data_IF_039997098658
#
_entry.id   IF_039997098658
#
_cell.length_a   1.000
_cell.length_b   1.000
_cell.length_c   1.000
_cell.angle_alpha   90.00
_cell.angle_beta   90.00
_cell.angle_gamma   90.00
#
_symmetry.space_group_name_H-M   'P 1'
#
loop_
_entity.id
_entity.type
_entity.pdbx_description
1 polymer ?
#
# COMPACT_ATOMS: atom_id res chain seq x y z
N UNK A 1 -19.80 -0.29 67.47
CA UNK A 1 -21.40 0.00 66.75
C UNK A 1 -21.27 -0.32 65.78
N UNK A 2 -22.20 -0.59 64.97
CA UNK A 2 -22.74 -1.80 64.04
C UNK A 2 -22.06 -1.14 62.74
N UNK A 3 -21.89 -2.39 61.57
CA UNK A 3 -21.39 -2.05 60.52
C UNK A 3 -22.63 -1.91 59.25
N UNK A 4 -23.19 -1.14 57.57
CA UNK A 4 -23.81 -1.72 56.91
C UNK A 4 -22.78 -1.99 55.59
N UNK A 5 -23.27 -2.96 55.01
CA UNK A 5 -23.18 -3.62 53.60
C UNK A 5 -23.45 -2.37 52.31
N UNK A 6 -22.91 -2.00 51.53
CA UNK A 6 -23.55 -1.87 50.42
C UNK A 6 -23.76 -2.68 49.63
N UNK A 7 -24.20 -3.65 48.82
CA UNK A 7 -24.21 -5.06 47.79
C UNK A 7 -24.26 -4.55 46.52
N UNK A 8 -23.16 -5.25 45.72
CA UNK A 8 -23.10 -4.97 44.37
C UNK A 8 -23.81 -5.50 43.30
N UNK A 9 -24.64 -4.25 43.06
CA UNK A 9 -26.05 -4.17 41.31
C UNK A 9 -24.83 -5.45 40.46
N UNK A 10 -25.46 -6.57 40.12
CA UNK A 10 -25.17 -7.39 39.33
C UNK A 10 -25.59 -7.11 37.86
N UNK A 11 -24.95 -6.04 37.25
CA UNK A 11 -25.53 -6.07 35.69
C UNK A 11 -24.06 -6.70 34.54
N UNK A 12 -25.14 -7.92 34.00
CA UNK A 12 -24.50 -8.33 32.70
C UNK A 12 -23.33 -8.41 32.01
N UNK A 13 -23.34 -9.15 31.47
CA UNK A 13 -21.82 -9.89 30.56
C UNK A 13 -22.02 -8.39 29.58
N UNK A 14 -21.10 -7.63 29.36
CA UNK A 14 -20.69 -6.57 28.36
C UNK A 14 -19.59 -6.81 28.09
N UNK A 15 -18.97 -7.11 26.66
CA UNK A 15 -17.76 -7.28 26.01
C UNK A 15 -16.90 -6.63 26.82
N UNK A 16 -15.81 -6.52 26.93
CA UNK A 16 -14.50 -6.42 27.35
C UNK A 16 -13.97 -5.96 26.12
N UNK A 17 -14.73 -4.39 25.88
CA UNK A 17 -12.87 -3.42 25.06
C UNK A 17 -11.54 -4.03 25.53
N UNK A 18 -11.07 -4.60 24.50
CA UNK A 18 -9.42 -4.74 24.69
C UNK A 18 -9.28 -3.38 24.47
N UNK A 19 -8.43 -3.02 25.56
CA UNK A 19 -7.63 -1.72 25.65
C UNK A 19 -6.45 -1.48 24.28
N UNK A 20 -6.81 -0.93 23.50
CA UNK A 20 -5.59 -1.10 22.53
C UNK A 20 -3.86 -0.59 22.94
N UNK A 21 -2.93 -1.38 22.87
CA UNK A 21 -1.55 -0.60 23.64
C UNK A 21 -1.44 0.35 22.25
N UNK A 22 -1.16 1.51 23.44
CA UNK A 22 -0.77 2.69 22.28
C UNK A 22 1.05 2.91 22.29
N UNK A 23 1.09 2.15 21.70
CA UNK A 23 2.42 2.13 21.50
C UNK A 23 2.67 3.42 20.06
N UNK A 24 3.48 4.72 20.15
CA UNK A 24 3.41 5.72 19.37
C UNK A 24 4.32 5.12 18.14
N UNK A 25 4.12 4.90 17.30
CA UNK A 25 5.27 3.95 16.45
C UNK A 25 6.22 5.04 15.63
N UNK A 26 7.19 4.97 15.11
CA UNK A 26 7.92 5.60 14.50
C UNK A 26 7.73 5.12 12.92
N UNK A 27 7.90 6.36 11.97
CA UNK A 27 8.06 5.93 10.22
C UNK A 27 8.83 6.28 10.09
N UNK A 28 9.02 5.66 9.07
CA UNK A 28 10.37 5.38 8.16
C UNK A 28 9.78 5.18 6.67
N UNK A 29 8.80 4.49 6.71
CA UNK A 29 7.76 4.61 5.41
C UNK A 29 6.61 4.63 5.99
N UNK A 30 5.87 5.75 5.24
CA UNK A 30 4.43 5.95 5.81
C UNK A 30 3.45 4.93 5.08
N UNK A 31 2.55 4.10 5.58
CA UNK A 31 1.75 2.97 5.25
C UNK A 31 0.27 3.68 5.05
N UNK A 32 -0.22 4.08 4.47
CA UNK A 32 -1.81 4.68 4.27
C UNK A 32 -2.27 3.62 5.23
N UNK A 33 -4.01 4.02 5.23
CA UNK A 33 -4.69 3.10 6.21
C UNK A 33 -4.83 1.38 5.52
N UNK A 34 -4.63 0.87 6.34
CA UNK A 34 -4.49 -0.62 6.28
C UNK A 34 -5.78 -1.70 5.98
N UNK A 35 -6.42 -2.23 5.06
CA UNK A 35 -7.45 -2.31 5.45
C UNK A 35 -7.61 -3.78 5.41
N UNK A 36 -8.86 -4.27 6.15
CA UNK A 36 -8.80 -6.04 6.93
C UNK A 36 -10.22 -6.34 6.54
N UNK A 37 -10.00 -7.93 5.77
CA UNK A 37 -11.02 -8.61 5.30
C UNK A 37 -12.19 -8.85 6.61
N UNK A 38 -13.37 -8.37 6.88
CA UNK A 38 -14.32 -9.45 6.94
C UNK A 38 -14.92 -10.59 6.85
N UNK A 39 -15.05 -11.76 8.05
CA UNK A 39 -15.53 -13.00 7.78
C UNK A 39 -17.14 -12.91 6.60
N UNK A 40 -17.07 -13.56 5.91
CA UNK A 40 -17.80 -13.70 4.91
C UNK A 40 -19.07 -15.23 4.80
N UNK A 41 -19.99 -15.56 4.05
CA UNK A 41 -20.18 -16.57 4.07
C UNK A 41 -19.91 -17.34 2.45
N UNK A 42 -18.79 -18.02 2.26
CA UNK A 42 -18.85 -18.20 0.71
C UNK A 42 -19.50 -19.24 0.36
N UNK A 43 -19.99 -20.27 1.52
CA UNK A 43 -20.30 -21.52 1.27
C UNK A 43 -22.16 -21.39 1.00
N UNK A 44 -23.27 -20.85 1.52
CA UNK A 44 -24.11 -20.83 0.95
C UNK A 44 -23.53 -20.10 -0.50
N UNK A 45 -23.49 -18.90 -1.37
CA UNK A 45 -23.30 -18.47 -2.45
C UNK A 45 -22.95 -19.11 -3.76
N UNK A 46 -21.90 -19.90 -3.15
CA UNK A 46 -21.12 -20.68 -4.36
C UNK A 46 -21.73 -22.29 -4.11
N UNK A 47 -22.41 -23.06 -3.15
CA UNK A 47 -23.33 -24.04 -3.36
C UNK A 47 -23.54 -24.20 -4.44
N UNK A 48 -23.32 -25.47 -5.14
CA UNK A 48 -23.54 -25.87 -6.25
C UNK A 48 -23.22 -25.11 -7.72
N UNK A 49 -22.54 -23.98 -7.61
CA UNK A 49 -21.84 -23.15 -8.36
C UNK A 49 -20.23 -23.80 -8.61
N UNK A 50 -19.56 -24.22 -8.03
CA UNK A 50 -18.04 -24.46 -8.03
C UNK A 50 -18.31 -26.13 -6.96
N UNK A 51 -17.07 -26.75 -7.37
CA UNK A 51 -17.31 -28.18 -6.73
C UNK A 51 -16.21 -27.48 -4.73
N UNK A 52 -16.70 -28.87 -4.28
CA UNK A 52 -16.44 -28.98 -2.82
C UNK A 52 -14.93 -28.66 -2.45
N UNK A 53 -14.31 -29.08 -3.20
CA UNK A 53 -12.56 -28.76 -3.09
C UNK A 53 -12.29 -27.16 -3.16
N UNK A 54 -13.23 -26.65 -4.34
CA UNK A 54 -12.97 -24.95 -4.43
C UNK A 54 -13.57 -24.26 -3.69
N UNK A 55 -14.51 -24.69 -2.71
CA UNK A 55 -14.74 -23.72 -1.81
C UNK A 55 -14.66 -24.05 -0.13
N UNK A 56 -14.21 -25.05 0.05
CA UNK A 56 -13.51 -25.74 1.21
C UNK A 56 -12.00 -25.05 1.21
N UNK A 57 -11.31 -25.08 -0.21
CA UNK A 57 -10.01 -23.92 -0.31
C UNK A 57 -10.50 -22.53 0.02
N UNK A 58 -11.68 -22.06 -0.53
CA UNK A 58 -11.30 -20.69 -0.55
C UNK A 58 -11.93 -20.02 0.81
N UNK A 59 -13.10 -21.21 1.59
CA UNK A 59 -13.24 -20.70 3.22
C UNK A 59 -12.26 -20.57 3.82
N UNK A 60 -11.18 -21.34 3.77
CA UNK A 60 -10.06 -21.90 4.85
C UNK A 60 -9.13 -21.24 4.49
N UNK A 61 -8.33 -20.79 3.18
CA UNK A 61 -7.62 -19.31 2.70
C UNK A 61 -8.21 -18.22 3.33
N UNK A 62 -9.62 -17.79 3.06
CA UNK A 62 -10.07 -16.35 3.69
C UNK A 62 -10.27 -16.17 5.02
N UNK A 63 -10.78 -17.22 5.97
CA UNK A 63 -10.54 -17.48 7.60
C UNK A 63 -9.42 -17.77 7.84
N UNK A 64 -8.38 -18.12 7.15
CA UNK A 64 -7.30 -17.94 7.75
C UNK A 64 -6.53 -16.62 7.21
N UNK A 65 -6.66 -15.45 6.54
CA UNK A 65 -6.56 -14.29 6.29
C UNK A 65 -7.02 -13.60 7.38
N UNK A 66 -8.97 -13.84 7.64
CA UNK A 66 -9.28 -13.10 8.47
C UNK A 66 -8.54 -13.08 9.81
N UNK A 67 -8.44 -14.08 10.62
CA UNK A 67 -7.82 -14.84 11.66
C UNK A 67 -6.76 -13.77 12.02
N UNK A 68 -5.01 -14.16 11.35
CA UNK A 68 -4.14 -13.50 11.19
C UNK A 68 -4.29 -11.82 10.91
N UNK A 69 -5.19 -11.30 10.56
CA UNK A 69 -5.10 -9.91 10.19
C UNK A 69 -5.92 -9.34 11.77
N UNK A 70 -7.12 -9.80 12.04
CA UNK A 70 -7.37 -9.85 13.80
C UNK A 70 -5.65 -9.59 14.60
N UNK A 71 -5.27 -10.85 14.22
CA UNK A 71 -4.18 -10.67 15.63
C UNK A 71 -3.12 -9.75 15.24
N UNK A 72 -2.99 -9.34 13.66
CA UNK A 72 -1.61 -8.58 13.39
C UNK A 72 -1.39 -7.22 13.95
N UNK A 73 -2.46 -7.02 14.76
CA UNK A 73 -2.38 -4.91 15.13
C UNK A 73 -1.39 -5.03 16.00
N UNK A 74 -0.56 -5.60 16.47
CA UNK A 74 0.69 -5.04 17.27
C UNK A 74 1.96 -5.41 16.30
N UNK A 75 1.92 -5.29 15.22
CA UNK A 75 3.19 -6.22 13.84
C UNK A 75 4.05 -6.25 14.50
N UNK A 76 4.80 -7.43 14.21
CA UNK A 76 6.13 -8.09 14.80
C UNK A 76 6.29 -8.64 12.59
N UNK A 77 7.81 -8.57 12.53
CA UNK A 77 7.85 -8.55 11.36
C UNK A 77 7.45 -10.28 10.65
N UNK A 78 7.37 -11.02 11.87
CA UNK A 78 6.97 -12.64 11.23
C UNK A 78 5.66 -12.39 11.05
N UNK A 79 4.57 -11.84 11.77
CA UNK A 79 3.53 -11.51 11.67
C UNK A 79 2.89 -11.35 10.46
N UNK A 80 4.05 -9.96 9.71
CA UNK A 80 3.66 -9.86 8.70
C UNK A 80 3.88 -10.57 7.27
N UNK A 81 4.92 -11.35 7.50
CA UNK A 81 5.20 -12.58 6.84
C UNK A 81 4.34 -13.76 6.51
N UNK A 82 3.79 -14.16 7.81
CA UNK A 82 3.16 -15.20 7.87
C UNK A 82 1.44 -14.78 7.26
N UNK A 83 0.74 -13.58 7.12
CA UNK A 83 0.14 -13.16 6.38
C UNK A 83 0.43 -12.81 4.85
N UNK A 84 1.34 -12.04 4.54
CA UNK A 84 1.27 -12.18 2.98
C UNK A 84 1.95 -13.79 2.39
N UNK A 85 2.09 -14.92 3.05
CA UNK A 85 1.99 -16.17 2.53
C UNK A 85 0.78 -16.78 2.40
N UNK A 86 -0.16 -16.30 3.39
CA UNK A 86 -1.80 -16.70 3.58
C UNK A 86 -2.62 -15.72 2.01
N UNK A 87 -2.18 -14.40 2.24
CA UNK A 87 -2.35 -14.61 0.80
C UNK A 87 -2.20 -14.95 -0.65
N UNK A 88 -0.80 -14.85 -0.68
CA UNK A 88 -0.33 -15.20 -1.87
C UNK A 88 -0.84 -16.77 -2.26
N UNK A 89 -1.27 -17.42 -0.85
CA UNK A 89 -1.37 -19.33 -1.15
C UNK A 89 -3.79 -18.76 -1.95
N UNK A 90 -3.91 -17.52 -1.36
CA UNK A 90 -5.53 -17.23 -1.74
C UNK A 90 -5.41 -17.02 -2.94
N UNK A 91 -5.13 -15.96 -3.52
CA UNK A 91 -4.89 -15.12 -4.92
C UNK A 91 -5.08 -16.25 -6.27
N UNK A 92 -4.52 -16.96 -6.06
CA UNK A 92 -4.53 -18.35 -7.08
C UNK A 92 -5.57 -19.35 -6.99
N UNK A 93 -6.26 -19.86 -6.09
CA UNK A 93 -7.88 -19.84 -5.74
C UNK A 93 -9.24 -18.63 -6.10
N UNK A 94 -9.05 -17.44 -5.87
CA UNK A 94 -9.88 -16.34 -6.04
C UNK A 94 -9.99 -16.53 -7.37
N UNK A 95 -8.67 -15.96 -8.08
CA UNK A 95 -8.53 -15.86 -9.38
C UNK A 95 -9.60 -17.05 -10.16
N UNK A 96 -10.04 -18.11 -9.49
CA UNK A 96 -11.07 -18.77 -10.39
C UNK A 96 -12.45 -18.50 -10.51
N UNK A 97 -12.69 -17.82 -9.42
CA UNK A 97 -13.84 -16.40 -9.66
C UNK A 97 -13.91 -15.72 -10.31
N UNK A 98 -12.99 -15.07 -10.83
CA UNK A 98 -12.64 -13.55 -11.53
C UNK A 98 -12.63 -14.42 -13.15
N UNK A 99 -11.85 -14.98 -13.29
CA UNK A 99 -11.30 -15.32 -14.74
C UNK A 99 -11.50 -17.06 -15.27
N UNK A 100 -12.45 -17.53 -14.04
CA UNK A 100 -12.63 -18.95 -14.93
C UNK A 100 -14.49 -19.66 -15.06
N UNK A 101 -15.16 -18.73 -14.71
CA UNK A 101 -16.23 -18.61 -15.60
C UNK A 101 -16.12 -19.17 -17.01
N UNK A 102 -14.98 -18.71 -17.75
CA UNK A 102 -14.24 -18.72 -18.90
C UNK A 102 -13.54 -20.46 -19.50
N UNK A 103 -13.80 -21.47 -18.20
CA UNK A 103 -12.98 -22.43 -18.96
C UNK A 103 -13.54 -23.64 -19.22
N UNK A 104 -15.16 -23.55 -18.70
CA UNK A 104 -15.95 -24.45 -19.65
C UNK A 104 -15.95 -24.20 -20.89
N UNK A 105 -15.71 -22.63 -21.28
CA UNK A 105 -15.83 -22.82 -22.75
C UNK A 105 -15.16 -23.56 -23.64
N UNK A 106 -13.98 -24.50 -23.74
CA UNK A 106 -12.93 -25.24 -24.69
C UNK A 106 -13.82 -26.98 -24.89
N UNK A 107 -14.49 -27.69 -23.52
CA UNK A 107 -15.16 -28.84 -23.49
C UNK A 107 -16.92 -28.69 -24.31
N UNK A 108 -17.45 -27.79 -23.98
CA UNK A 108 -19.01 -27.72 -24.08
C UNK A 108 -18.78 -27.48 -25.78
N UNK A 109 -18.33 -26.26 -25.54
CA UNK A 109 -18.56 -25.68 -26.96
C UNK A 109 -18.39 -26.24 -27.90
N UNK A 110 -17.20 -27.74 -27.89
CA UNK A 110 -17.04 -28.52 -29.04
C UNK A 110 -18.27 -29.66 -28.80
N UNK A 111 -19.15 -30.01 -27.66
CA UNK A 111 -19.97 -30.73 -27.63
C UNK A 111 -21.56 -30.36 -28.07
N UNK A 112 -21.30 -28.68 -27.96
CA UNK A 112 -22.88 -27.99 -28.40
C UNK A 112 -22.87 -27.94 -30.02
N UNK A 113 -21.58 -27.56 -30.78
CA UNK A 113 -21.65 -27.32 -31.87
C UNK A 113 -21.97 -28.79 -33.11
N UNK A 114 -21.36 -29.67 -32.17
CA UNK A 114 -22.26 -30.98 -32.73
C UNK A 114 -24.15 -31.47 -32.80
N UNK A 115 -24.49 -30.72 -31.77
CA UNK A 115 -25.46 -31.05 -31.65
C UNK A 115 -26.65 -29.58 -31.99
N UNK A 116 -26.45 -28.55 -32.50
CA UNK A 116 -27.45 -27.46 -33.28
C UNK A 116 -28.25 -26.89 -32.06
N UNK A 117 -27.82 -26.72 -31.21
CA UNK A 117 -28.78 -26.16 -29.91
C UNK A 117 -28.38 -24.38 -29.67
N UNK A 118 -28.97 -24.00 -30.80
CA UNK A 118 -29.22 -22.07 -30.82
C UNK A 118 -29.70 -21.23 -29.41
N UNK A 119 -30.07 -22.19 -28.55
CA UNK A 119 -30.69 -21.63 -27.26
C UNK A 119 -29.63 -21.51 -25.83
N UNK A 120 -28.74 -21.42 -26.43
CA UNK A 120 -27.78 -21.92 -24.84
C UNK A 120 -27.08 -20.35 -24.42
N UNK A 121 -26.98 -19.49 -25.90
CA UNK A 121 -26.40 -18.45 -25.49
C UNK A 121 -26.47 -17.19 -24.76
N UNK A 122 -28.05 -16.84 -24.31
CA UNK A 122 -28.24 -16.11 -24.06
C UNK A 122 -28.08 -16.54 -22.09
N UNK A 123 -28.72 -17.85 -21.53
CA UNK A 123 -28.42 -18.28 -20.75
C UNK A 123 -27.39 -17.97 -20.00
N UNK A 124 -25.50 -18.51 -21.20
CA UNK A 124 -24.75 -18.35 -20.47
C UNK A 124 -23.55 -17.04 -20.01
N UNK A 125 -23.72 -16.11 -20.35
CA UNK A 125 -23.30 -15.05 -20.69
C UNK A 125 -23.44 -14.32 -19.46
N UNK A 126 -24.65 -15.09 -18.56
CA UNK A 126 -25.27 -14.89 -17.63
C UNK A 126 -24.31 -15.40 -16.08
N UNK A 127 -23.90 -16.53 -16.35
CA UNK A 127 -22.87 -17.42 -15.53
C UNK A 127 -22.08 -16.77 -15.53
N UNK A 128 -21.19 -16.65 -16.12
CA UNK A 128 -19.80 -15.70 -16.05
C UNK A 128 -20.19 -14.40 -15.01
N UNK A 129 -20.84 -13.31 -15.20
CA UNK A 129 -21.70 -12.95 -14.45
C UNK A 129 -21.91 -13.07 -12.90
N UNK A 130 -22.70 -14.28 -12.80
CA UNK A 130 -23.18 -14.88 -11.64
C UNK A 130 -22.23 -15.40 -10.61
N UNK A 131 -21.07 -16.03 -11.02
CA UNK A 131 -19.62 -15.88 -10.49
C UNK A 131 -19.13 -15.17 -9.84
N UNK A 132 -18.80 -14.51 -10.60
CA UNK A 132 -17.32 -12.94 -10.33
C UNK A 132 -18.59 -12.18 -9.19
N UNK A 133 -19.87 -11.66 -8.93
CA UNK A 133 -20.71 -11.55 -9.02
C UNK A 133 -21.72 -12.25 -7.59
N UNK A 134 -21.06 -13.69 -7.21
CA UNK A 134 -21.75 -14.82 -6.36
C UNK A 134 -21.47 -14.08 -5.04
N UNK A 135 -20.99 -13.51 -4.39
CA UNK A 135 -20.23 -13.30 -2.84
C UNK A 135 -20.28 -12.21 -2.71
N UNK A 136 -20.85 -11.34 -1.55
CA UNK A 136 -20.87 -9.91 -0.90
C UNK A 136 -19.82 -10.21 -0.14
N UNK A 137 -18.52 -9.39 -0.58
CA UNK A 137 -17.39 -9.64 -0.28
C UNK A 137 -16.85 -8.28 1.09
N UNK A 138 -16.27 -8.45 1.88
CA UNK A 138 -16.58 -7.52 3.09
C UNK A 138 -15.22 -7.08 3.61
N UNK A 139 -14.89 -5.86 3.89
CA UNK A 139 -13.53 -5.24 4.53
C UNK A 139 -13.88 -4.17 5.31
N UNK A 140 -13.02 -3.90 6.09
CA UNK A 140 -12.99 -2.86 6.64
C UNK A 140 -11.63 -2.09 6.52
N UNK A 141 -12.05 -0.49 7.04
CA UNK A 141 -10.16 0.48 7.14
C UNK A 141 -9.70 -0.03 8.89
N UNK A 142 -8.73 -0.01 8.79
CA UNK A 142 -7.98 -0.07 10.29
C UNK A 142 -8.19 1.55 10.58
N UNK A 143 -8.75 2.20 11.63
CA UNK A 143 -8.47 3.41 12.51
C UNK A 143 -9.55 3.89 12.29
N UNK A 144 -9.79 4.72 13.29
CA UNK A 144 -10.70 5.33 14.01
C UNK A 144 -12.53 5.55 13.29
N UNK A 145 -12.68 5.35 11.64
CA UNK A 145 -14.03 5.28 11.23
C UNK A 145 -14.78 4.14 11.11
N UNK A 146 -14.05 3.06 11.43
CA UNK A 146 -14.94 1.49 11.11
C UNK A 146 -15.82 1.33 10.00
N UNK A 147 -15.10 1.78 8.79
CA UNK A 147 -15.68 2.30 7.39
C UNK A 147 -15.59 0.98 6.79
N UNK A 148 -16.69 0.42 7.15
CA UNK A 148 -16.77 -1.01 6.26
C UNK A 148 -17.41 -0.88 5.03
N UNK A 149 -16.92 -2.14 3.99
CA UNK A 149 -17.09 -1.63 2.42
C UNK A 149 -17.71 -3.03 2.23
N UNK A 150 -18.82 -3.23 1.29
CA UNK A 150 -19.32 -4.78 0.86
C UNK A 150 -19.66 -4.28 -0.65
N UNK A 151 -19.37 -5.21 -1.22
CA UNK A 151 -19.44 -5.48 -2.85
C UNK A 151 -19.36 -7.07 -3.29
N UNK A 152 -20.36 -7.22 -3.79
CA UNK A 152 -20.81 -8.65 -4.88
C UNK A 152 -19.80 -8.35 -5.66
N UNK A 153 -18.35 -8.28 -5.47
CA UNK A 153 -17.71 -8.60 -6.55
C UNK A 153 -16.45 -9.37 -6.33
N UNK A 154 -15.85 -10.54 -7.22
CA UNK A 154 -14.50 -11.33 -6.35
C UNK A 154 -13.31 -10.29 -7.23
N UNK A 155 -13.80 -9.74 -8.50
CA UNK A 155 -12.50 -8.45 -8.60
C UNK A 155 -12.15 -7.47 -7.72
N UNK A 156 -13.53 -6.69 -6.91
CA UNK A 156 -13.09 -6.04 -5.44
C UNK A 156 -12.36 -6.70 -4.43
N UNK A 157 -12.54 -8.18 -4.54
CA UNK A 157 -11.94 -9.00 -3.63
C UNK A 157 -10.49 -9.34 -3.74
N UNK A 158 -10.42 -9.36 -5.07
CA UNK A 158 -8.75 -9.20 -5.73
C UNK A 158 -7.88 -7.59 -5.62
N UNK A 159 -8.69 -6.93 -5.61
CA UNK A 159 -7.95 -5.16 -5.45
C UNK A 159 -7.95 -5.23 -4.32
N UNK A 160 -8.82 -5.78 -2.98
CA UNK A 160 -8.58 -5.15 -1.83
C UNK A 160 -7.49 -6.01 -1.55
N UNK A 161 -7.44 -7.35 -1.72
CA UNK A 161 -6.07 -8.43 -1.28
C UNK A 161 -5.10 -8.16 -2.11
N UNK A 162 -4.72 -7.31 -3.46
CA UNK A 162 -3.98 -6.99 -4.02
C UNK A 162 -3.15 -5.90 -3.16
N UNK A 163 -4.17 -4.88 -2.79
CA UNK A 163 -3.64 -3.75 -2.11
C UNK A 163 -2.77 -4.22 -0.61
N UNK A 164 -3.93 -4.80 -0.07
CA UNK A 164 -3.54 -5.40 1.34
C UNK A 164 -1.87 -5.89 1.06
N UNK A 165 -1.43 -7.01 0.01
CA UNK A 165 0.14 -7.10 -0.33
C UNK A 165 0.96 -5.87 -0.25
N UNK A 166 0.30 -4.98 -1.28
CA UNK A 166 1.49 -3.94 -0.96
C UNK A 166 1.30 -3.24 0.24
N UNK A 167 -0.12 -3.13 0.49
CA UNK A 167 0.62 -2.13 2.26
C UNK A 167 1.14 -2.87 3.19
N UNK A 168 1.76 -4.54 3.27
CA UNK A 168 2.19 -5.09 4.12
C UNK A 168 3.15 -4.59 3.82
N UNK A 169 4.00 -5.02 2.42
CA UNK A 169 5.59 -5.02 2.19
C UNK A 169 6.08 -3.29 2.07
N UNK A 170 5.25 -2.20 2.19
CA UNK A 170 5.33 -1.19 2.56
C UNK A 170 5.68 -0.96 4.99
N UNK A 171 4.63 -1.78 5.63
CA UNK A 171 4.77 -2.07 6.74
C UNK A 171 5.95 -2.64 7.03
N UNK A 172 6.59 -4.10 6.19
CA UNK A 172 7.62 -4.42 6.74
C UNK A 172 8.86 -3.72 5.97
N UNK A 173 8.81 -2.50 5.37
CA UNK A 173 10.13 -1.67 4.61
C UNK A 173 10.23 -1.11 5.97
N UNK A 174 9.20 -0.67 6.74
CA UNK A 174 9.26 0.53 7.69
C UNK A 174 9.80 -0.12 9.29
N UNK A 175 9.46 -1.91 9.02
CA UNK A 175 10.15 -1.88 10.42
C UNK A 175 11.31 -2.28 10.10
N UNK A 176 11.55 -2.76 8.97
CA UNK A 176 13.36 -3.05 8.63
C UNK A 176 13.97 -1.76 8.78
N UNK A 177 13.88 -0.76 8.57
CA UNK A 177 13.93 0.85 8.76
C UNK A 177 13.93 1.53 10.19
N UNK A 178 12.91 1.13 11.08
CA UNK A 178 12.59 1.72 12.30
C UNK A 178 14.16 1.12 13.39
N UNK A 179 15.00 1.84 13.79
CA UNK A 179 15.85 0.90 14.86
C UNK A 179 14.99 0.31 16.05
N UNK A 180 15.37 -1.12 16.67
CA UNK A 180 14.56 -1.39 17.65
C UNK A 180 15.29 -1.00 18.74
N UNK A 181 14.64 -0.46 19.74
CA UNK A 181 15.64 0.02 20.58
C UNK A 181 16.02 -1.23 21.62
N UNK A 182 17.25 -1.28 21.43
CA UNK A 182 17.88 -1.33 21.94
C UNK A 182 18.71 -0.63 23.08
N UNK A 183 18.81 -0.69 23.59
CA UNK A 183 19.87 0.02 25.12
C UNK A 183 20.84 0.85 24.87
N UNK A 184 21.85 0.50 24.00
CA UNK A 184 22.83 0.95 23.73
C UNK A 184 22.74 2.42 22.60
N UNK A 185 23.26 3.58 23.98
CA UNK A 185 23.26 4.47 22.83
C UNK A 185 24.41 5.10 21.98
N UNK A 186 24.99 3.85 21.40
CA UNK A 186 25.97 3.87 20.51
C UNK A 186 24.61 3.63 19.18
N UNK A 187 24.79 4.84 18.22
CA UNK A 187 24.09 5.16 16.97
C UNK A 187 22.94 3.90 16.36
N UNK A 188 22.08 4.62 16.28
CA UNK A 188 20.87 3.65 15.82
C UNK A 188 21.29 3.84 14.54
N UNK A 189 21.76 3.37 13.51
CA UNK A 189 22.21 3.14 12.73
C UNK A 189 21.66 1.69 11.59
N UNK A 190 20.87 2.05 10.49
CA UNK A 190 20.26 1.23 9.73
C UNK A 190 21.59 0.24 9.05
N UNK A 191 21.28 -0.98 8.50
CA UNK A 191 22.13 -1.62 7.74
C UNK A 191 21.97 -1.32 5.88
N UNK A 192 22.98 -1.10 5.75
CA UNK A 192 23.08 -1.29 4.15
C UNK A 192 22.14 -2.41 3.15
N UNK A 193 22.41 -3.58 4.34
CA UNK A 193 21.55 -4.77 4.06
C UNK A 193 19.97 -4.52 4.11
N UNK A 194 19.79 -3.30 5.19
CA UNK A 194 17.98 -3.54 5.47
C UNK A 194 17.79 -2.16 4.66
N UNK A 195 18.66 -1.63 4.09
CA UNK A 195 18.31 -0.65 3.26
C UNK A 195 17.99 -1.35 1.45
N UNK A 196 18.63 -2.66 1.16
CA UNK A 196 18.55 -2.86 0.01
C UNK A 196 17.19 -4.05 0.11
N UNK A 197 17.03 -4.52 0.85
CA UNK A 197 15.66 -5.30 1.52
C UNK A 197 15.09 -4.19 1.59
N UNK A 198 14.82 -3.01 1.95
CA UNK A 198 13.40 -2.26 2.32
C UNK A 198 13.65 -1.60 0.59
N UNK A 199 14.62 -1.51 -0.56
CA UNK A 199 14.17 -1.09 -1.54
C UNK A 199 13.60 -2.08 -2.22
N UNK A 200 13.77 -3.19 -2.15
CA UNK A 200 13.12 -4.45 -3.10
C UNK A 200 11.26 -4.66 -2.57
N UNK A 201 11.17 -4.54 -0.82
CA UNK A 201 9.97 -4.30 -0.58
C UNK A 201 9.06 -3.13 -1.36
N UNK A 202 9.62 -2.10 -1.08
CA UNK A 202 9.15 -0.94 -1.79
C UNK A 202 8.76 -0.59 -2.96
N UNK A 203 9.65 -1.62 -3.86
CA UNK A 203 9.30 -1.82 -5.46
C UNK A 203 8.56 -2.83 -5.30
N UNK A 204 8.10 -3.72 -4.92
CA UNK A 204 7.29 -4.72 -4.73
C UNK A 204 5.67 -4.30 -4.37
N UNK A 205 5.78 -3.45 -3.21
CA UNK A 205 4.82 -2.39 -3.04
C UNK A 205 4.67 -1.33 -4.40
N UNK A 206 4.88 -0.89 -4.94
CA UNK A 206 4.65 0.08 -5.72
C UNK A 206 4.03 -1.15 -7.33
N UNK A 207 4.90 -1.95 -7.43
CA UNK A 207 4.07 -3.42 -8.41
C UNK A 207 2.76 -3.33 -8.29
N UNK A 208 2.45 -4.16 -7.25
CA UNK A 208 1.17 -4.52 -6.60
C UNK A 208 0.34 -3.09 -7.11
N UNK A 209 0.49 -2.33 -6.33
CA UNK A 209 -0.20 -0.70 -6.54
C UNK A 209 -0.25 -0.78 -7.92
N UNK A 210 0.87 -0.49 -9.36
CA UNK A 210 0.46 -0.35 -10.38
C UNK A 210 -0.49 -1.27 -11.09
N UNK A 211 -0.30 -2.68 -10.53
CA UNK A 211 -0.92 -3.58 -11.54
C UNK A 211 -2.40 -3.56 -10.67
N UNK A 212 -2.76 -3.37 -10.06
CA UNK A 212 -4.04 -3.07 -9.46
C UNK A 212 -5.05 -1.66 -10.39
N UNK A 213 -4.22 -0.72 -10.44
CA UNK A 213 -4.58 0.27 -11.32
C UNK A 213 -4.67 -0.23 -12.69
N UNK A 214 -3.43 -0.91 -13.10
CA UNK A 214 -4.16 -0.88 -14.99
C UNK A 214 -4.33 -2.19 -15.20
N UNK A 215 -4.38 -3.29 -14.17
CA UNK A 215 -4.70 -4.46 -14.79
C UNK A 215 -6.53 -4.92 -13.82
N UNK A 216 -6.35 -4.18 -12.85
CA UNK A 216 -7.67 -4.71 -11.61
C UNK A 216 -9.10 -3.59 -11.98
N UNK A 217 -8.85 -2.61 -11.63
CA UNK A 217 -9.44 -1.43 -11.35
C UNK A 217 -10.28 -1.29 -12.90
N UNK A 218 -9.77 -1.71 -14.10
CA UNK A 218 -10.20 -1.91 -15.42
C UNK A 218 -11.30 -2.83 -15.51
N UNK A 219 -11.18 -3.97 -14.66
CA UNK A 219 -12.54 -5.20 -14.78
C UNK A 219 -13.70 -4.61 -13.69
N UNK A 220 -13.77 -3.63 -13.08
CA UNK A 220 -14.49 -3.41 -12.10
C UNK A 220 -15.60 -2.70 -12.95
N UNK A 221 -17.01 -2.97 -12.67
CA UNK A 221 -18.20 -2.04 -13.61
C UNK A 221 -18.08 -0.70 -12.72
N UNK A 222 -18.57 0.22 -13.31
CA UNK A 222 -18.52 1.42 -13.26
C UNK A 222 -19.18 2.05 -12.08
N UNK A 223 -20.06 1.04 -11.58
CA UNK A 223 -20.77 1.56 -10.25
C UNK A 223 -20.11 1.34 -8.82
N UNK A 224 -19.50 -0.25 -9.25
CA UNK A 224 -18.31 -0.08 -7.64
C UNK A 224 -17.39 0.51 -7.77
N UNK A 225 -16.70 1.01 -8.94
CA UNK A 225 -15.58 1.80 -8.99
C UNK A 225 -15.84 3.38 -8.58
N UNK A 226 -17.00 3.97 -8.38
CA UNK A 226 -17.68 5.09 -8.21
C UNK A 226 -17.95 5.07 -6.65
N UNK A 227 -17.84 3.89 -6.08
CA UNK A 227 -18.44 3.68 -4.69
C UNK A 227 -16.68 3.10 -4.27
N UNK A 228 -16.39 3.40 -4.47
CA UNK A 228 -15.00 2.55 -3.88
C UNK A 228 -14.19 3.48 -2.36
N UNK A 229 -14.15 3.00 -1.65
CA UNK A 229 -13.62 3.86 -0.29
C UNK A 229 -12.36 4.88 -1.51
N UNK A 230 -11.85 5.71 -0.25
CA UNK A 230 -10.98 6.64 -0.95
C UNK A 230 -9.57 6.42 -0.97
N UNK A 231 -9.08 4.94 -0.20
CA UNK A 231 -7.78 4.47 -0.26
C UNK A 231 -7.53 3.53 -1.29
N UNK A 232 -8.65 3.04 -2.52
CA UNK A 232 -8.84 2.21 -3.54
C UNK A 232 -9.08 3.49 -4.88
N UNK A 233 -9.34 4.37 -4.55
CA UNK A 233 -9.28 5.21 -5.48
C UNK A 233 -8.06 5.36 -6.34
N UNK A 234 -8.34 5.32 -7.43
CA UNK A 234 -7.18 5.53 -8.77
C UNK A 234 -6.06 6.37 -8.78
N UNK A 235 -6.15 7.77 -8.66
CA UNK A 235 -5.13 8.26 -7.96
C UNK A 235 -4.57 8.24 -6.48
N UNK A 236 -4.98 7.45 -5.59
CA UNK A 236 -4.90 7.46 -4.45
C UNK A 236 -3.94 6.36 -4.63
N UNK A 237 -3.73 5.34 -5.18
CA UNK A 237 -3.30 3.59 -5.42
C UNK A 237 -2.54 4.31 -6.08
N UNK A 238 -1.93 5.07 -7.63
CA UNK A 238 -1.11 5.68 -8.03
C UNK A 238 0.00 6.59 -6.64
N UNK A 239 -0.68 7.44 -6.14
CA UNK A 239 0.03 8.10 -5.42
C UNK A 239 0.73 7.33 -4.38
N UNK A 240 0.46 6.36 -4.09
CA UNK A 240 0.79 5.42 -3.08
C UNK A 240 2.39 4.26 -3.70
N UNK A 241 1.50 3.55 -4.92
CA UNK A 241 2.64 3.46 -6.21
C UNK A 241 4.33 4.19 -6.18
N UNK A 242 3.85 5.72 -6.53
CA UNK A 242 4.90 6.60 -6.90
C UNK A 242 5.82 7.08 -5.48
N UNK A 243 4.81 7.14 -4.11
CA UNK A 243 5.83 7.22 -2.76
C UNK A 243 6.32 6.30 -2.58
N UNK A 244 6.32 4.95 -3.05
CA UNK A 244 6.99 3.93 -2.73
C UNK A 244 8.07 4.52 -3.25
N UNK A 245 8.49 4.55 -5.19
CA UNK A 245 9.55 4.73 -5.83
C UNK A 245 10.15 5.81 -5.24
N UNK A 246 9.44 6.83 -4.97
CA UNK A 246 10.33 8.08 -4.03
C UNK A 246 11.18 7.70 -2.87
N UNK A 247 10.87 6.57 -1.97
CA UNK A 247 11.41 6.56 -0.81
C UNK A 247 12.59 5.43 -1.23
N UNK A 248 12.28 4.68 -2.00
CA UNK A 248 13.38 3.82 -2.78
C UNK A 248 14.47 4.40 -3.46
N UNK A 249 14.54 5.55 -3.92
CA UNK A 249 15.23 6.57 -4.41
C UNK A 249 15.95 7.06 -3.66
N UNK A 250 15.37 7.57 -2.56
CA UNK A 250 15.71 8.51 -0.85
C UNK A 250 17.12 6.84 -0.02
N UNK A 251 16.50 5.53 -0.42
CA UNK A 251 17.47 4.79 0.15
C UNK A 251 18.63 4.44 -0.71
N UNK A 252 18.53 4.62 -2.03
CA UNK A 252 19.71 4.82 -2.91
C UNK A 252 20.34 5.95 -3.04
N UNK A 253 20.32 7.21 -2.13
CA UNK A 253 20.57 8.22 -1.90
C UNK A 253 22.13 7.78 -0.69
N UNK A 254 20.63 7.47 0.21
CA UNK A 254 21.58 6.83 1.21
C UNK A 254 22.48 6.28 1.35
N UNK A 255 22.43 5.08 0.59
CA UNK A 255 23.64 4.05 -0.12
C UNK A 255 24.67 4.72 -0.54
N UNK A 256 24.63 5.88 -1.71
CA UNK A 256 25.35 6.60 -2.27
C UNK A 256 26.13 7.58 -1.57
N UNK A 257 25.32 8.00 0.17
CA UNK A 257 26.40 8.77 0.81
C UNK A 257 27.42 7.54 1.65
N UNK A 258 26.88 6.41 1.61
CA UNK A 258 27.92 5.41 2.07
C UNK A 258 29.02 4.47 1.33
N UNK A 259 28.87 5.24 -0.22
CA UNK A 259 29.85 4.67 -0.89
C UNK A 259 30.77 5.82 -1.65
N UNK A 260 31.94 5.49 -0.97
CA UNK A 260 33.15 6.29 -1.50
C UNK A 260 33.27 6.55 -2.69
N UNK A 261 32.98 5.75 -3.75
CA UNK A 261 32.65 5.86 -5.27
C UNK A 261 31.66 6.54 -6.12
N UNK A 262 30.49 7.20 -5.16
CA UNK A 262 29.73 7.64 -5.47
C UNK A 262 29.76 9.46 -5.29
N UNK A 263 29.74 9.99 -6.70
CA UNK A 263 30.73 11.56 -7.07
C UNK A 263 28.96 11.96 -6.33
N UNK A 264 29.42 13.45 -6.32
CA UNK A 264 28.62 14.67 -6.13
C UNK A 264 27.23 14.52 -7.73
N UNK A 265 27.42 14.13 -8.58
CA UNK A 265 26.49 14.33 -9.53
C UNK A 265 25.60 13.32 -9.71
N UNK A 266 25.94 12.21 -9.03
CA UNK A 266 25.08 10.74 -8.76
C UNK A 266 24.41 10.73 -7.37
N UNK A 267 24.72 11.66 -6.45
CA UNK A 267 24.27 12.25 -5.29
C UNK A 267 23.27 13.23 -5.23
N UNK A 268 23.16 14.37 -6.44
CA UNK A 268 22.42 15.08 -7.02
C UNK A 268 21.17 14.50 -7.80
N UNK A 269 21.84 13.64 -8.81
CA UNK A 269 20.59 13.33 -9.52
C UNK A 269 19.70 12.19 -8.77
N UNK A 270 19.83 11.39 -7.80
CA UNK A 270 19.13 10.92 -7.18
C UNK A 270 18.41 11.98 -6.14
N UNK A 271 18.84 12.77 -5.60
CA UNK A 271 18.04 13.73 -4.71
C UNK A 271 16.94 14.44 -5.72
N UNK A 272 17.42 14.56 -7.44
CA UNK A 272 16.61 15.55 -8.01
C UNK A 272 15.52 14.76 -8.77
N UNK A 273 15.58 13.32 -9.02
CA UNK A 273 14.75 12.06 -9.11
C UNK A 273 13.83 12.37 -7.82
N UNK A 274 14.08 11.91 -6.82
CA UNK A 274 13.17 12.26 -5.45
C UNK A 274 12.41 13.21 -5.37
N UNK A 275 12.56 14.35 -5.58
CA UNK A 275 11.85 15.50 -5.98
C UNK A 275 10.72 15.46 -6.70
N UNK A 276 11.07 14.87 -8.16
CA UNK A 276 10.53 14.51 -9.38
C UNK A 276 9.51 13.39 -8.82
N UNK A 277 9.68 12.52 -8.37
CA UNK A 277 8.71 11.40 -7.92
C UNK A 277 7.21 12.33 -7.13
N UNK A 278 8.22 12.67 -5.69
CA UNK A 278 6.96 13.69 -4.46
C UNK A 278 6.41 14.47 -5.69
N UNK A 279 6.92 15.57 -6.45
CA UNK A 279 5.90 15.97 -7.19
C UNK A 279 4.72 15.57 -7.86
N UNK A 280 5.35 13.97 -8.52
CA UNK A 280 3.83 13.15 -9.47
C UNK A 280 3.25 12.55 -7.86
N UNK A 281 3.66 12.65 -7.07
CA UNK A 281 2.13 12.16 -5.82
C UNK A 281 1.31 12.84 -5.76
N UNK A 282 1.73 14.48 -5.69
CA UNK A 282 1.29 15.27 -5.35
C UNK A 282 -0.19 15.72 -6.71
N UNK A 283 0.54 15.37 -7.98
CA UNK A 283 -0.27 15.19 -9.01
C UNK A 283 -1.12 14.42 -9.19
N UNK A 284 -1.20 13.00 -8.82
CA UNK A 284 -1.90 11.59 -8.58
C UNK A 284 -3.33 12.12 -7.84
N UNK A 285 -2.74 12.66 -6.70
CA UNK A 285 -4.04 13.10 -5.48
C UNK A 285 -4.93 13.76 -6.04
N UNK A 286 -4.64 15.58 -6.82
CA UNK A 286 -4.93 15.74 -7.41
C UNK A 286 -6.40 15.89 -7.84
N UNK A 287 -7.61 16.09 -7.08
CA UNK A 287 -9.00 15.77 -7.48
C UNK A 287 -9.23 14.03 -6.45
N UNK A 288 -8.39 13.66 -5.69
CA UNK A 288 -8.96 12.64 -4.89
C UNK A 288 -9.29 12.85 -3.26
N UNK A 289 -10.31 12.62 -2.57
CA UNK A 289 -11.07 12.88 -1.34
C UNK A 289 -9.67 12.56 -0.43
N UNK A 290 -9.11 13.33 -0.19
CA UNK A 290 -8.33 13.31 1.39
C UNK A 290 -9.23 13.86 2.54
N UNK A 291 -10.71 14.13 3.01
CA UNK A 291 -10.87 14.29 3.51
C UNK A 291 -11.00 13.92 4.80
N UNK A 292 -10.34 12.06 4.88
CA UNK A 292 -10.53 11.43 5.86
C UNK A 292 -8.91 11.42 6.33
N UNK A 293 -8.81 11.35 7.72
CA UNK A 293 -7.76 11.46 8.53
C UNK A 293 -6.89 10.65 7.97
N UNK A 294 -6.81 9.38 7.33
CA UNK A 294 -5.20 9.16 6.97
C UNK A 294 -4.78 10.36 5.30
N UNK A 295 -6.00 10.32 5.03
CA UNK A 295 -5.70 10.92 3.14
C UNK A 295 -5.10 12.69 3.66
N UNK A 296 -5.58 13.32 4.82
CA UNK A 296 -4.88 14.63 5.37
C UNK A 296 -3.47 14.01 6.25
N UNK A 297 -3.28 12.62 6.45
CA UNK A 297 -1.97 12.40 7.18
C UNK A 297 -1.15 12.07 6.15
N UNK A 298 -1.43 11.51 5.22
CA UNK A 298 -0.63 10.94 3.61
C UNK A 298 -0.02 12.50 3.19
N UNK A 299 -0.87 13.50 2.74
CA UNK A 299 -0.57 14.60 2.51
C UNK A 299 0.39 15.44 3.54
N UNK A 300 0.53 15.53 4.66
CA UNK A 300 1.32 15.96 5.69
C UNK A 300 2.91 14.99 5.45
N UNK A 301 2.82 13.87 5.17
CA UNK A 301 3.87 13.12 4.82
C UNK A 301 4.43 13.37 3.46
N UNK A 302 3.46 13.33 2.73
CA UNK A 302 4.55 14.68 1.00
C UNK A 302 4.78 15.76 1.25
N UNK A 303 4.50 16.29 2.17
CA UNK A 303 4.87 17.99 2.06
C UNK A 303 6.11 17.66 2.49
N UNK A 304 6.47 16.89 3.91
CA UNK A 304 7.48 16.55 4.83
C UNK A 304 8.28 16.26 3.89
N UNK A 305 8.40 15.11 2.76
CA UNK A 305 9.35 14.39 2.40
C UNK A 305 9.90 14.90 0.95
N UNK A 306 8.51 15.96 0.36
CA UNK A 306 9.04 16.58 -0.17
C UNK A 306 9.73 17.69 -0.27
N UNK A 307 9.74 18.45 1.04
CA UNK A 307 10.62 19.57 1.46
C UNK A 307 12.12 19.15 1.75
N UNK A 308 12.03 17.65 2.49
CA UNK A 308 13.30 17.05 2.43
C UNK A 308 13.94 16.66 0.96
N UNK A 309 13.32 16.07 0.48
CA UNK A 309 14.03 15.66 -0.66
C UNK A 309 14.64 17.09 -1.71
N UNK A 310 13.77 17.79 -1.74
CA UNK A 310 13.93 19.34 -2.46
C UNK A 310 15.31 20.26 -1.72
N UNK A 311 15.53 20.09 0.07
CA UNK A 311 16.43 20.42 0.32
C UNK A 311 17.89 19.60 -0.06
N UNK A 312 17.92 18.23 -0.05
CA UNK A 312 18.63 17.42 -0.64
C UNK A 312 19.02 17.86 -2.18
N UNK A 313 18.09 18.59 -3.13
CA UNK A 313 18.81 18.32 -4.30
C UNK A 313 19.33 19.61 -4.70
N UNK A 314 18.58 20.83 -3.73
CA UNK A 314 19.68 22.12 -3.90
C UNK A 314 20.71 22.06 -2.71
N UNK A 315 21.00 21.30 -2.25
CA UNK A 315 22.16 21.43 -1.40
C UNK A 315 23.57 20.49 -2.53
N UNK A 316 23.07 19.45 -2.58
CA UNK A 316 23.98 18.59 -3.74
C UNK A 316 23.92 19.27 -5.43
N UNK A 317 22.87 20.15 -5.80
CA UNK A 317 23.22 21.14 -6.77
C UNK A 317 24.26 22.18 -6.67
N UNK A 318 23.97 23.23 -5.35
CA UNK A 318 24.91 24.24 -4.95
C UNK A 318 26.51 23.51 -4.77
N UNK A 319 26.30 22.32 -4.37
CA UNK A 319 27.87 21.66 -4.14
C UNK A 319 28.75 21.26 -5.90
N UNK A 320 27.85 21.14 -6.39
CA UNK A 320 28.05 20.91 -7.97
C UNK A 320 28.58 21.91 -9.19
N UNK A 321 27.47 23.36 -8.69
CA UNK A 321 27.99 24.62 -9.40
C UNK A 321 28.95 25.18 -8.40
N UNK A 322 29.17 25.21 -7.26
CA UNK A 322 30.46 25.66 -6.45
C UNK A 322 31.80 25.06 -7.10
N UNK A 323 32.06 23.88 -7.69
CA UNK A 323 32.82 23.57 -8.41
C UNK A 323 33.51 24.06 -9.50
N UNK A 324 32.64 24.54 -9.98
CA UNK A 324 32.31 25.33 -11.54
C UNK A 324 33.44 26.23 -11.96
N UNK A 325 33.94 26.89 -12.92
CA UNK A 325 35.04 27.75 -12.81
C UNK A 325 34.52 28.96 -13.17
N UNK A 326 33.58 29.52 -13.02
CA UNK A 326 32.44 30.85 -13.32
C UNK A 326 32.01 31.54 -12.35
N UNK A 327 31.79 32.72 -12.13
CA UNK A 327 31.81 33.52 -11.12
C UNK A 327 29.99 33.44 -10.84
N UNK A 328 29.33 33.20 -11.84
CA UNK A 328 28.10 33.02 -11.93
C UNK A 328 27.45 31.93 -11.35
N UNK A 329 28.46 30.62 -11.32
CA UNK A 329 28.05 29.42 -10.53
C UNK A 329 28.50 29.57 -9.34
N UNK A 330 29.65 30.14 -8.96
CA UNK A 330 29.00 30.23 -7.09
C UNK A 330 28.44 31.46 -6.20
N UNK A 331 27.58 32.07 -7.32
CA UNK A 331 26.56 33.33 -6.79
C UNK A 331 25.29 31.97 -6.66
N UNK A 332 25.28 31.38 -7.70
CA UNK A 332 24.13 30.36 -8.28
C UNK A 332 24.62 29.03 -6.88
N UNK A 333 25.21 28.64 -6.67
CA UNK A 333 25.94 28.21 -5.83
C UNK A 333 25.31 28.12 -4.26
N UNK A 334 25.51 29.32 -3.77
CA UNK A 334 25.34 30.04 -2.62
C UNK A 334 23.99 30.13 -2.96
N UNK A 335 23.25 30.58 -3.45
CA UNK A 335 21.41 31.09 -3.42
C UNK A 335 20.95 29.24 -3.41
N UNK A 336 21.56 28.16 -4.11
CA UNK A 336 21.10 26.51 -3.44
C UNK A 336 21.50 26.42 -2.13
N UNK A 337 22.55 26.77 -1.95
CA UNK A 337 22.72 26.38 -0.22
C UNK A 337 22.06 26.94 0.93
N UNK A 338 21.42 28.47 0.68
CA UNK A 338 20.69 29.22 1.66
C UNK A 338 19.35 28.09 1.75
N UNK A 339 18.52 28.23 0.27
CA UNK A 339 17.58 27.89 -0.03
C UNK A 339 17.69 26.39 0.54
N UNK A 340 18.22 25.27 0.43
CA UNK A 340 18.46 24.22 0.70
C UNK A 340 18.36 24.51 2.72
N UNK A 341 18.83 24.99 3.05
CA UNK A 341 18.71 25.05 4.50
C UNK A 341 17.21 25.81 5.28
N UNK A 342 16.56 26.49 4.04
CA UNK A 342 15.70 27.15 4.67
C UNK A 342 14.72 25.99 4.71
N UNK A 343 14.33 25.54 3.22
CA UNK A 343 13.92 24.00 3.02
C UNK A 343 13.99 22.59 4.12
N UNK A 344 15.18 22.94 4.96
CA UNK A 344 15.45 22.05 5.56
C UNK A 344 14.56 22.32 6.87
N UNK A 345 14.98 23.55 6.94
CA UNK A 345 14.04 23.96 8.27
C UNK A 345 12.27 23.91 8.21
N UNK A 346 11.79 24.16 6.96
CA UNK A 346 10.41 24.08 6.56
C UNK A 346 10.06 21.90 6.49
N UNK A 347 10.65 21.58 6.48
CA UNK A 347 10.58 20.61 6.04
C UNK A 347 10.86 19.51 7.93
N UNK A 348 11.44 20.14 8.65
CA UNK A 348 11.02 19.86 10.90
C UNK A 348 10.11 19.97 11.12
N UNK A 349 9.61 21.45 10.29
CA UNK A 349 8.10 22.18 10.73
C UNK A 349 6.86 21.42 10.27
N UNK A 350 7.21 20.84 8.73
CA UNK A 350 6.13 19.75 8.28
C UNK A 350 6.39 17.85 8.91
N UNK A 351 7.64 17.78 9.03
CA UNK A 351 7.42 16.77 10.00
C UNK A 351 6.61 16.40 11.12
N UNK A 352 7.12 17.25 11.98
CA UNK A 352 6.01 17.42 13.40
C UNK A 352 4.49 18.33 13.06
N UNK A 353 4.15 18.45 12.48
CA UNK A 353 2.71 18.74 11.50
C UNK A 353 2.22 17.30 11.30
N UNK A 354 3.21 16.54 10.41
CA UNK A 354 2.53 15.06 10.44
C UNK A 354 2.92 14.34 11.41
N UNK A 355 3.71 14.13 12.29
CA UNK A 355 4.02 13.55 13.46
C UNK A 355 2.73 13.60 14.53
N UNK A 356 1.94 14.72 14.95
CA UNK A 356 0.76 15.44 15.26
C UNK A 356 -0.64 15.29 15.08
N UNK A 357 -0.48 14.70 13.75
CA UNK A 357 -1.69 14.55 13.01
C UNK A 357 -2.15 12.86 13.53
N UNK A 358 -3.24 13.11 13.67
CA UNK A 358 -4.32 11.35 13.87
C UNK A 358 -3.92 10.68 12.44
N UNK A 359 -3.47 9.08 13.18
CA UNK A 359 -3.17 8.72 14.49
C UNK A 359 -2.05 8.97 14.54
N UNK A 360 -1.50 9.70 15.79
CA UNK A 360 -0.16 10.44 16.59
C UNK A 360 0.71 9.39 16.13
N UNK A 361 1.90 9.84 15.83
CA UNK A 361 3.20 9.55 15.51
C UNK A 361 4.34 9.62 16.02
N UNK A 362 5.25 8.78 16.17
CA UNK A 362 6.49 9.64 17.21
C UNK A 362 7.45 10.13 16.27
N UNK A 363 7.60 11.51 16.36
CA UNK A 363 9.00 12.13 15.39
C UNK A 363 9.98 11.26 15.12
N UNK A 364 10.33 10.89 14.19
CA UNK A 364 11.23 9.86 14.01
C UNK A 364 12.62 10.15 13.84
N UNK A 365 13.63 9.51 14.67
CA UNK A 365 15.19 10.27 15.25
C UNK A 365 15.37 10.39 13.75
N UNK A 366 16.51 11.44 13.30
CA UNK A 366 17.42 11.19 12.42
C UNK A 366 18.07 10.73 12.22
N UNK A 367 17.58 9.62 11.04
CA UNK A 367 19.09 8.58 10.44
C UNK A 367 18.96 8.87 8.69
N UNK A 368 19.89 8.01 8.21
CA UNK A 368 20.13 7.87 6.89
C UNK A 368 20.92 9.36 6.31
N UNK A 369 19.92 9.58 5.00
CA UNK A 369 20.31 10.83 4.22
C UNK A 369 20.16 12.14 5.45
N UNK A 370 18.77 12.22 5.66
CA UNK A 370 18.87 13.56 7.28
C UNK A 370 19.64 13.39 7.93
N UNK A 371 20.22 12.29 8.69
CA UNK A 371 21.27 12.54 9.06
C UNK A 371 22.34 13.21 8.78
N UNK A 372 23.08 12.86 7.80
CA UNK A 372 24.02 13.56 6.92
C UNK A 372 23.64 15.28 6.91
N UNK A 373 22.73 15.21 5.63
CA UNK A 373 22.01 16.60 5.44
C UNK A 373 21.57 17.94 7.03
N UNK A 374 21.42 16.87 7.44
CA UNK A 374 20.57 18.16 8.79
C UNK A 374 22.14 18.69 9.56
N UNK A 375 23.33 17.78 9.70
CA UNK A 375 24.43 18.28 9.90
C UNK A 375 25.37 19.33 8.60
N UNK A 376 25.14 18.67 7.59
CA UNK A 376 26.22 19.47 6.49
C UNK A 376 25.44 20.52 6.23
N UNK A 377 24.51 20.39 5.62
CA UNK A 377 23.27 22.18 5.09
C UNK A 377 24.05 23.26 5.73
N UNK A 378 23.86 23.30 7.45
CA UNK A 378 23.92 24.27 8.13
C UNK A 378 25.66 24.73 8.15
N UNK A 379 26.46 23.54 8.00
CA UNK A 379 27.20 24.01 8.12
C UNK A 379 28.13 24.49 7.05
N UNK A 380 27.41 24.29 5.62
CA UNK A 380 28.04 24.60 4.50
C UNK A 380 27.62 25.96 4.16
N UNK A 381 26.36 26.45 4.65
CA UNK A 381 25.55 27.41 4.40
C UNK A 381 26.17 28.54 5.11
N UNK A 382 26.47 28.89 6.42
CA UNK A 382 27.32 28.81 7.51
C UNK A 382 28.67 29.97 6.95
N UNK A 383 29.44 28.62 6.49
CA UNK A 383 30.98 28.58 6.32
C UNK A 383 30.35 29.87 4.43
N UNK A 384 29.74 29.21 3.42
CA UNK A 384 29.33 30.31 2.47
C UNK A 384 29.12 31.82 2.56
N UNK A 385 28.09 31.87 4.20
CA UNK A 385 27.73 33.23 4.48
C UNK A 385 28.99 34.08 4.75
N UNK A 386 29.94 33.66 5.38
CA UNK A 386 31.18 34.06 6.05
C UNK A 386 32.00 34.99 4.94
N UNK A 387 32.18 33.81 3.87
CA UNK A 387 32.95 33.91 2.69
C UNK A 387 32.04 35.25 1.34
N UNK A 388 31.13 34.86 1.02
CA UNK A 388 30.37 35.89 0.32
C UNK A 388 29.37 36.63 0.57
N UNK A 389 29.27 36.93 2.19
CA UNK A 389 28.55 38.14 2.40
C UNK A 389 28.20 39.28 2.29
N UNK A 390 29.59 39.82 2.11
CA UNK A 390 29.46 41.35 1.70
C UNK A 390 29.47 41.10 -0.28
N UNK A 391 29.80 40.42 -0.96
CA UNK A 391 29.80 40.51 -2.87
C UNK A 391 28.52 40.18 -2.63
N UNK A 392 27.43 39.04 -1.58
CA UNK A 392 25.54 39.71 -1.75
C UNK A 392 25.01 40.98 -1.56
N UNK A 393 25.73 40.95 -0.18
CA UNK A 393 24.88 42.32 0.20
C UNK A 393 25.15 43.55 -1.00
N UNK A 394 26.66 43.76 -2.06
CA UNK A 394 26.44 44.37 -2.54
C UNK A 394 25.94 44.40 -4.40
N UNK A 395 25.23 42.86 -4.20
CA UNK A 395 24.62 42.42 -5.55
C UNK A 395 23.33 42.47 -4.91
N UNK A 396 22.54 42.70 -3.88
CA UNK A 396 21.09 42.88 -3.22
C UNK A 396 20.16 43.31 -4.58
N UNK A 397 20.12 44.32 -5.59
CA UNK A 397 19.69 44.81 -6.12
C UNK A 397 19.76 44.12 -7.81
N UNK A 398 20.26 43.04 -8.04
CA UNK A 398 20.29 42.21 -9.57
C UNK A 398 20.54 41.08 -9.13
N UNK A 399 21.25 40.50 -7.82
CA UNK A 399 21.35 38.76 -8.19
C UNK A 399 20.45 38.08 -7.66
N UNK A 400 19.69 38.10 -7.29
CA UNK A 400 18.36 37.53 -6.50
C UNK A 400 17.28 37.18 -7.04
N UNK A 401 16.87 37.19 -8.07
CA UNK A 401 15.90 37.87 -9.68
C UNK A 401 15.17 36.26 -9.85
N UNK A 402 15.96 35.29 -9.84
CA UNK A 402 15.48 34.07 -9.65
C UNK A 402 15.81 32.96 -8.87
N UNK A 403 15.50 32.29 -8.46
CA UNK A 403 15.78 30.90 -7.98
C UNK A 403 16.41 29.88 -9.19
N UNK A 404 17.59 29.61 -8.80
CA UNK A 404 18.49 28.27 -10.14
C UNK A 404 17.51 27.11 -9.80
N UNK A 405 17.16 26.92 -11.28
CA UNK A 405 16.04 25.78 -11.34
C UNK A 405 16.77 24.16 -11.00
N UNK A 406 16.14 23.56 -10.62
CA UNK A 406 16.55 21.98 -10.06
C UNK A 406 16.52 21.10 -11.89
N UNK A 407 18.11 20.63 -11.82
CA UNK A 407 18.16 20.19 -12.73
C UNK A 407 17.02 18.77 -13.25
N UNK A 408 16.20 18.41 -14.32
CA UNK A 408 15.61 17.25 -14.63
C UNK A 408 16.34 16.32 -14.55
N UNK A 409 15.79 14.80 -14.26
CA UNK A 409 16.87 13.51 -14.75
C UNK A 409 15.93 13.01 -14.85
N UNK A 410 15.60 12.15 -16.15
CA UNK A 410 14.80 10.56 -16.14
C UNK A 410 15.05 9.95 -14.93
N UNK A 411 13.72 9.64 -14.25
CA UNK A 411 13.25 8.77 -13.70
C UNK A 411 13.61 6.70 -13.72
N UNK A 412 14.66 6.96 -12.93
CA UNK A 412 15.68 5.54 -13.03
C UNK A 412 14.86 4.17 -12.32
N UNK A 413 13.42 4.55 -11.60
CA UNK A 413 13.16 3.17 -11.05
C UNK A 413 11.26 3.38 -11.65
N UNK A 414 11.32 2.05 -11.83
CA UNK A 414 9.69 1.81 -12.35
C UNK A 414 9.33 0.82 -10.92
N UNK A 415 7.85 0.58 -10.90
CA UNK A 415 7.22 -0.15 -10.30
C UNK A 415 7.63 -1.79 -10.68
N UNK A 416 7.99 -2.94 -9.78
CA UNK A 416 8.29 -4.44 -9.96
C UNK A 416 7.08 -5.01 -11.04
N UNK A 417 7.76 -5.71 -12.15
CA UNK A 417 6.89 -6.02 -13.18
C UNK A 417 5.93 -7.69 -12.10
N UNK A 418 5.05 -7.28 -11.46
CA UNK A 418 4.28 -7.77 -10.30
C UNK A 418 2.91 -8.74 -11.85
N UNK A 419 2.95 -9.81 -11.09
CA UNK A 419 2.06 -10.74 -12.36
C UNK A 419 1.33 -11.72 -11.10
N UNK A 420 -0.24 -11.75 -11.71
CA UNK A 420 -0.74 -13.03 -10.57
C UNK A 420 0.07 -13.92 -11.35
N UNK A 421 -0.91 -15.25 -10.14
CA UNK A 421 0.13 -16.49 -10.37
C UNK A 421 -1.39 -17.14 -11.38
N UNK A 422 -1.18 -18.29 -11.54
CA UNK A 422 -2.24 -19.40 -12.47
C UNK A 422 -2.94 -19.38 -12.04
N UNK A 423 -4.52 -19.88 -12.28
CA UNK A 423 -5.49 -20.20 -11.54
C UNK A 423 -4.97 -21.73 -10.66
N UNK A 424 -5.88 -21.42 -9.13
CA UNK A 424 -5.31 -22.83 -8.57
C UNK A 424 -5.96 -23.99 -9.17
N UNK A 425 -5.23 -25.45 -9.68
CA UNK A 425 -5.58 -26.11 -10.64
C UNK A 425 -6.69 -27.45 -9.58
N UNK A 426 -7.24 -27.27 -8.71
CA UNK A 426 -8.73 -27.29 -8.22
C UNK A 426 -9.82 -27.40 -9.02
N UNK A 427 -9.77 -25.97 -9.50
CA UNK A 427 -10.81 -25.63 -10.99
C UNK A 427 -10.71 -26.45 -11.91
N UNK A 428 -9.73 -27.16 -12.29
CA UNK A 428 -9.67 -28.28 -13.79
C UNK A 428 -10.57 -29.56 -12.95
N UNK A 429 -10.49 -29.74 -11.68
CA UNK A 429 -11.12 -30.90 -11.42
C UNK A 429 -12.54 -31.73 -12.31
N UNK A 430 -12.41 -33.19 -12.38
CA UNK A 430 -13.62 -33.75 -13.70
C UNK A 430 -14.85 -33.56 -12.33
N UNK A 431 -14.97 -33.30 -11.21
CA UNK A 431 -15.79 -33.18 -9.94
C UNK A 431 -16.64 -32.11 -10.32
N UNK A 432 -16.67 -30.87 -11.10
CA UNK A 432 -17.16 -29.88 -11.12
C UNK A 432 -18.27 -30.02 -12.13
N UNK A 433 -19.13 -31.20 -12.03
CA UNK A 433 -20.78 -31.07 -12.15
C UNK A 433 -21.48 -30.25 -10.92
N UNK A 434 -22.35 -29.42 -11.59
CA UNK A 434 -23.05 -29.25 -10.69
C UNK A 434 -24.14 -30.31 -9.77
N UNK A 435 -24.10 -30.75 -8.93
CA UNK A 435 -25.36 -31.77 -8.51
C UNK A 435 -26.53 -31.19 -8.96
N UNK A 436 -26.98 -31.26 -9.79
CA UNK A 436 -28.39 -30.83 -10.02
C UNK A 436 -28.74 -32.13 -9.32
N UNK A 437 -29.62 -32.23 -8.35
CA UNK A 437 -30.51 -33.17 -7.78
C UNK A 437 -32.15 -33.18 -9.00
N UNK A 438 -31.75 -34.55 -9.82
CA UNK A 438 -33.03 -34.63 -10.72
C UNK A 438 -34.10 -34.18 -9.59
N UNK A 439 -35.34 -33.20 -10.06
CA UNK A 439 -36.01 -33.30 -8.95
C UNK A 439 -37.03 -34.76 -9.50
N UNK A 440 -36.79 -35.05 -9.83
CA UNK A 440 -37.14 -36.91 -10.33
C UNK A 440 -37.06 -37.84 -8.90
N UNK A 441 -35.65 -37.58 -7.93
CA UNK A 441 -35.63 -38.23 -6.94
C UNK A 441 -36.75 -38.05 -5.72
N UNK A 442 -37.52 -36.75 -5.71
CA UNK A 442 -38.30 -36.77 -4.89
C UNK A 442 -39.66 -37.01 -5.22
N UNK A 443 -40.54 -37.45 -6.39
CA UNK A 443 -41.08 -37.99 -6.94
C UNK A 443 -41.53 -39.44 -6.88
N UNK A 444 -40.69 -40.37 -5.93
CA UNK A 444 -40.45 -41.78 -6.14
C UNK A 444 -40.59 -42.31 -4.62
N UNK A 445 -40.64 -41.08 -3.81
CA UNK A 445 -41.04 -41.75 -2.54
C UNK A 445 -42.51 -41.81 -1.93
N UNK A 446 -43.50 -41.60 -2.92
CA UNK A 446 -45.00 -41.38 -2.31
C UNK A 446 -45.84 -42.60 -3.01
N UNK A 447 -45.33 -43.35 -3.82
CA UNK A 447 -46.38 -44.28 -4.51
C UNK A 447 -46.18 -45.99 -3.95
N UNK A 448 -45.30 -46.37 -2.89
CA UNK A 448 -45.19 -47.63 -1.95
C UNK A 448 -45.76 -47.87 -0.82
N UNK A 449 -46.67 -47.03 -0.48
CA UNK A 449 -47.52 -47.00 0.70
C UNK A 449 -48.73 -47.42 0.47
N UNK A 450 -49.34 -47.70 -0.59
CA UNK A 450 -50.95 -48.21 -0.14
C UNK A 450 -50.61 -49.47 -0.95
N UNK A 451 -50.39 -50.96 -0.48
CA UNK A 451 -51.69 -52.18 -1.00
C UNK A 451 -51.03 -53.49 0.21
N UNK A 452 -51.78 -53.63 1.17
CA UNK A 452 -51.49 -54.67 1.77
C UNK A 452 -52.28 -55.00 3.04
N UNK A 453 -53.22 -55.20 2.75
CA UNK A 453 -54.61 -55.83 3.97
C UNK A 453 -55.38 -56.68 3.02
N UNK A 454 -54.63 -58.12 3.15
CA UNK A 454 -56.01 -58.90 3.27
C UNK A 454 -55.24 -60.34 3.28
#
# INVERSE_FOLDING_TARGET
MGCTSSIPISCIVGRRRRKKPSSIHEVAVFVPALRIPLAVDLVRPLRGLVSRDVLDKLSTLRGRIVSLAEESYLAAVPTVSELERALEEYVPVLLGLTKKGMIFHTHLFFFLLIYGFKMVFSNWYSLEHRLEASVEFKWKSLGDDDQETCFASAWYELLSVVHMMAMLSLLEANLMLVPKDSMDECGKVVSEDAKKVAVDLLLKAAGCLDYCVRHILVQLPMQIRKSLPSSLQEGMLEAISVQALAQSVEMQLGLALECEKATLSVKRRLACEAVSYFSQVHYCMAGCDTSDAYGKKLLLFIKWKYLEAKAAAYYYHGLVLDKGNGSSNHLNAVCCLFVAEELLTDSKRACLSFCLAAPVTRVPPAWGVMKHLRKKIPEVASKKSQMYGYPIEQDKNGAFQSLPDLPEFPLSLKPDDYELPNIDPSWESKDCQPQIQSLKAHLKDEEDDEMGTE
#
